data_IF_155614802254
#
_entry.id   IF_155614802254
#
_cell.length_a   1.000
_cell.length_b   1.000
_cell.length_c   1.000
_cell.angle_alpha   90.00
_cell.angle_beta   90.00
_cell.angle_gamma   90.00
#
_symmetry.space_group_name_H-M   'P 1'
#
loop_
_entity.id
_entity.type
_entity.pdbx_description
1 polymer ?
#
# COMPACT_ATOMS: atom_id res chain seq x y z
N UNK A 1 25.97 29.39 -4.44
CA UNK A 1 25.80 29.07 -3.16
C UNK A 1 26.44 27.89 -2.18
N UNK A 2 26.19 26.62 -3.07
CA UNK A 2 26.26 25.79 -2.32
C UNK A 2 27.19 25.03 -2.79
N UNK A 3 27.67 25.49 -3.93
CA UNK A 3 29.16 25.06 -4.25
C UNK A 3 29.83 25.95 -3.71
N UNK A 4 30.03 26.88 -3.90
CA UNK A 4 30.99 27.99 -2.77
C UNK A 4 31.12 27.91 -1.06
N UNK A 5 29.96 27.63 -0.71
CA UNK A 5 30.24 27.42 0.40
C UNK A 5 30.62 25.91 1.52
N UNK A 6 30.49 24.93 0.24
CA UNK A 6 30.25 23.53 0.98
C UNK A 6 30.96 22.54 -0.34
N UNK A 7 31.58 23.43 -1.09
CA UNK A 7 32.53 22.57 -2.32
C UNK A 7 33.40 21.08 -1.84
N UNK A 8 33.44 21.34 -0.48
CA UNK A 8 34.10 19.80 0.02
C UNK A 8 33.26 18.81 0.12
N UNK A 9 32.27 19.44 0.07
CA UNK A 9 30.82 17.68 0.13
C UNK A 9 30.16 17.75 -0.79
N UNK A 10 29.85 16.60 -1.37
CA UNK A 10 29.48 15.98 -2.84
C UNK A 10 28.16 15.63 -2.11
N UNK A 11 27.22 16.71 -3.02
CA UNK A 11 25.47 16.84 -2.78
C UNK A 11 25.36 14.95 -3.02
N UNK A 12 23.99 14.82 -1.88
CA UNK A 12 23.54 13.91 -2.17
C UNK A 12 22.81 13.40 -3.33
N UNK A 13 21.98 12.61 -3.91
CA UNK A 13 21.25 12.02 -4.89
C UNK A 13 19.73 13.10 -4.66
N UNK A 14 19.43 13.28 -3.79
CA UNK A 14 18.26 14.37 -3.33
C UNK A 14 18.26 16.00 -3.85
N UNK A 15 19.58 16.49 -2.94
CA UNK A 15 19.57 17.66 -3.35
C UNK A 15 19.95 18.01 -4.74
N UNK A 16 20.76 16.81 -5.15
CA UNK A 16 20.77 16.91 -6.78
C UNK A 16 19.44 16.90 -7.27
N UNK A 17 19.18 15.91 -7.28
CA UNK A 17 17.84 16.09 -8.20
C UNK A 17 17.01 17.49 -7.73
N UNK A 18 16.69 17.70 -6.70
CA UNK A 18 16.15 19.24 -6.59
C UNK A 18 16.75 20.20 -7.32
N UNK A 19 18.04 20.38 -7.30
CA UNK A 19 18.59 21.68 -7.63
C UNK A 19 18.90 21.40 -8.82
N UNK A 20 19.39 20.14 -9.57
CA UNK A 20 19.51 20.31 -10.86
C UNK A 20 18.61 19.56 -12.04
N UNK A 21 18.10 18.51 -11.56
CA UNK A 21 16.77 18.16 -12.32
C UNK A 21 15.31 18.62 -11.81
N UNK A 22 15.11 19.85 -11.26
CA UNK A 22 13.40 20.10 -10.82
C UNK A 22 13.17 21.04 -11.33
N UNK A 23 13.86 21.77 -11.89
CA UNK A 23 12.90 22.73 -13.07
C UNK A 23 12.41 21.47 -14.30
N UNK A 24 13.24 20.25 -14.89
CA UNK A 24 12.94 19.64 -15.75
C UNK A 24 11.41 18.71 -15.10
N UNK A 25 12.03 18.40 -13.95
CA UNK A 25 10.77 17.63 -13.11
C UNK A 25 9.67 18.08 -13.62
N UNK A 26 9.13 19.31 -13.14
CA UNK A 26 8.44 20.46 -12.80
C UNK A 26 7.66 20.82 -14.47
N UNK A 27 8.22 21.10 -15.47
CA UNK A 27 7.70 20.94 -16.69
C UNK A 27 7.38 19.88 -17.26
N UNK A 28 7.42 18.55 -16.50
CA UNK A 28 7.28 17.44 -17.91
C UNK A 28 5.89 16.35 -16.38
N UNK A 29 5.94 17.55 -15.54
CA UNK A 29 4.93 16.67 -14.60
C UNK A 29 3.42 17.19 -15.18
N UNK A 30 2.41 16.35 -15.02
CA UNK A 30 1.16 16.60 -15.56
C UNK A 30 0.33 17.04 -14.56
N UNK A 31 0.79 17.06 -12.90
CA UNK A 31 0.19 17.10 -11.72
C UNK A 31 0.91 17.77 -10.90
N UNK A 32 0.64 18.82 -10.40
CA UNK A 32 1.24 19.33 -9.22
C UNK A 32 1.94 18.24 -8.13
N UNK A 33 3.61 18.58 -8.04
CA UNK A 33 4.12 17.83 -7.77
C UNK A 33 3.52 17.27 -5.85
N UNK A 34 2.99 18.43 -5.14
CA UNK A 34 2.16 18.33 -4.06
C UNK A 34 1.24 16.90 -3.85
N UNK A 35 0.51 16.69 -5.09
CA UNK A 35 -0.15 15.87 -5.10
C UNK A 35 0.08 14.18 -5.74
N UNK A 36 1.06 13.99 -6.31
CA UNK A 36 2.24 13.03 -6.33
C UNK A 36 2.79 12.59 -5.23
N UNK A 37 2.38 13.16 -4.16
CA UNK A 37 3.37 13.16 -2.79
C UNK A 37 3.09 11.63 -2.09
N UNK A 38 3.98 10.91 -1.81
CA UNK A 38 3.68 9.58 -0.86
C UNK A 38 2.91 9.72 0.40
N UNK A 39 3.55 11.08 0.68
CA UNK A 39 2.88 11.58 2.42
C UNK A 39 1.75 10.81 2.25
N UNK A 40 0.75 11.02 1.90
CA UNK A 40 -0.49 10.33 2.25
C UNK A 40 -0.74 9.33 2.01
N UNK A 41 -0.37 8.71 1.09
CA UNK A 41 -0.04 6.84 1.80
C UNK A 41 0.41 6.29 2.65
N UNK A 42 1.50 7.26 3.34
CA UNK A 42 2.31 6.92 4.64
C UNK A 42 1.28 6.86 5.58
N UNK A 43 0.70 8.17 5.66
CA UNK A 43 -0.46 8.56 6.55
C UNK A 43 -1.18 7.76 6.74
N UNK A 44 -1.35 6.60 5.69
CA UNK A 44 -2.56 5.77 5.76
C UNK A 44 -2.23 4.64 6.85
N UNK A 45 -0.71 4.30 6.62
CA UNK A 45 -0.02 3.36 7.71
C UNK A 45 -0.33 3.24 8.94
N UNK A 46 -0.64 4.55 9.34
CA UNK A 46 -1.34 4.93 10.97
C UNK A 46 -2.92 4.55 11.11
N UNK A 47 -3.60 4.41 10.42
CA UNK A 47 -4.68 4.23 10.12
C UNK A 47 -4.70 2.59 9.96
N UNK A 48 -3.95 1.75 9.21
CA UNK A 48 -3.86 0.56 9.46
C UNK A 48 -3.78 -0.14 10.50
N UNK A 49 -2.47 0.21 11.49
CA UNK A 49 -2.52 -0.17 12.84
C UNK A 49 -3.74 -0.27 13.41
N UNK A 50 -4.19 1.29 13.41
CA UNK A 50 -5.47 1.22 14.24
C UNK A 50 -6.22 0.29 14.16
N UNK A 51 -6.82 0.11 12.73
CA UNK A 51 -8.19 -0.68 12.08
C UNK A 51 -7.71 -1.92 12.94
N UNK A 52 -6.45 -2.17 12.94
CA UNK A 52 -5.48 -3.84 13.15
C UNK A 52 -5.81 -4.06 14.83
N UNK A 53 -6.22 -3.13 15.66
CA UNK A 53 -6.18 -2.93 17.35
C UNK A 53 -7.72 -2.94 17.45
N UNK A 54 -8.03 -2.19 16.83
CA UNK A 54 -9.36 -2.16 17.60
C UNK A 54 -10.58 -2.30 16.55
N UNK A 55 -10.51 -2.30 15.33
CA UNK A 55 -11.75 -2.82 13.99
C UNK A 55 -11.53 -3.94 13.88
N UNK A 56 -10.63 -5.00 13.54
CA UNK A 56 -10.29 -6.18 13.08
C UNK A 56 -10.86 -7.22 14.23
N UNK A 57 -11.04 -8.52 13.49
CA UNK A 57 -11.42 -10.02 14.25
C UNK A 57 -10.18 -10.51 14.52
N UNK A 58 -9.56 -11.50 15.46
CA UNK A 58 -8.24 -11.25 16.31
C UNK A 58 -8.71 -13.45 15.80
N UNK A 59 -9.25 -13.71 15.31
CA UNK A 59 -8.92 -15.21 15.48
C UNK A 59 -8.95 -15.38 14.77
N UNK A 60 -8.62 -15.38 13.05
CA UNK A 60 -7.84 -15.58 12.53
C UNK A 60 -7.25 -14.54 11.50
N UNK A 61 -6.02 -14.67 10.51
CA UNK A 61 -5.34 -13.62 10.16
C UNK A 61 -6.10 -13.12 8.62
N UNK A 62 -6.87 -14.32 7.97
CA UNK A 62 -7.52 -14.18 6.60
C UNK A 62 -9.22 -12.81 7.39
N UNK A 63 -9.51 -13.42 8.38
CA UNK A 63 -10.29 -12.46 8.57
C UNK A 63 -10.05 -11.31 9.12
N UNK A 64 -9.03 -11.10 9.58
CA UNK A 64 -8.12 -9.86 10.24
C UNK A 64 -8.01 -8.95 8.86
N UNK A 65 -7.37 -9.50 8.16
CA UNK A 65 -7.13 -8.77 6.66
C UNK A 65 -8.29 -8.34 5.64
N UNK A 66 -9.73 -8.88 5.78
CA UNK A 66 -10.66 -8.67 5.05
C UNK A 66 -11.33 -7.47 5.62
N UNK A 67 -11.71 -8.16 6.92
CA UNK A 67 -11.92 -6.59 7.94
C UNK A 67 -11.18 -5.18 7.81
N UNK A 68 -10.07 -5.25 8.04
CA UNK A 68 -9.12 -4.26 7.86
C UNK A 68 -9.47 -3.70 5.92
N UNK A 69 -9.51 -4.44 5.22
CA UNK A 69 -9.54 -4.06 4.01
C UNK A 69 -11.02 -3.40 3.94
N UNK A 70 -12.16 -4.19 4.30
CA UNK A 70 -13.23 -3.33 4.02
C UNK A 70 -13.44 -2.05 4.76
N UNK A 71 -13.04 -1.81 5.98
CA UNK A 71 -12.12 -0.55 6.99
C UNK A 71 -11.76 0.66 5.63
N UNK A 72 -10.85 0.07 5.32
CA UNK A 72 -9.65 1.13 4.42
C UNK A 72 -11.11 1.50 3.59
N UNK A 73 -11.32 0.34 2.76
CA UNK A 73 -12.61 0.78 1.44
C UNK A 73 -13.45 1.96 2.08
N UNK A 74 -14.13 1.66 3.14
CA UNK A 74 -15.21 2.70 3.44
C UNK A 74 -14.70 4.02 3.37
N UNK A 75 -13.49 4.10 4.09
CA UNK A 75 -12.59 5.50 4.67
C UNK A 75 -12.38 5.75 3.41
N UNK A 76 -12.24 4.86 2.46
CA UNK A 76 -11.63 5.95 0.82
C UNK A 76 -12.62 6.15 0.01
N UNK A 77 -13.79 5.53 -0.07
CA UNK A 77 -15.18 6.23 -0.56
C UNK A 77 -15.30 7.53 -1.04
N UNK A 78 -15.67 7.73 -2.26
CA UNK A 78 -15.73 9.57 -2.17
C UNK A 78 -16.82 10.21 -1.57
N UNK A 79 -18.24 9.22 -2.03
CA UNK A 79 -19.25 9.83 -1.67
C UNK A 79 -19.35 9.90 0.55
N UNK A 80 -18.89 8.79 0.95
CA UNK A 80 -18.55 9.18 2.39
C UNK A 80 -17.69 9.97 2.74
N UNK A 81 -16.85 10.38 2.27
CA UNK A 81 -15.67 10.95 2.17
C UNK A 81 -16.21 12.61 2.32
N UNK A 82 -16.85 12.68 1.23
CA UNK A 82 -17.59 14.16 0.92
C UNK A 82 -18.48 14.76 2.43
N UNK A 83 -19.23 13.34 2.40
CA UNK A 83 -20.33 13.61 3.86
C UNK A 83 -19.56 13.84 5.43
N UNK A 84 -18.51 13.59 5.58
CA UNK A 84 -17.37 13.62 6.88
C UNK A 84 -17.31 15.17 6.95
N UNK A 85 -17.48 15.49 8.34
CA UNK A 85 -16.97 16.66 8.74
C UNK A 85 -15.38 16.45 8.92
N UNK A 86 -14.93 17.47 8.32
CA UNK A 86 -13.66 17.83 8.04
C UNK A 86 -13.31 18.59 8.70
N UNK A 87 -12.15 18.24 9.53
CA UNK A 87 -11.31 19.45 10.47
C UNK A 87 -10.47 20.48 9.81
N UNK A 88 -10.34 21.59 9.88
CA UNK A 88 -9.77 22.56 9.46
C UNK A 88 -8.59 22.98 9.60
N UNK A 89 -7.40 22.25 8.75
CA UNK A 89 -6.25 22.68 9.53
C UNK A 89 -5.71 24.43 9.75
N UNK A 90 -4.89 24.76 10.54
CA UNK A 90 -4.31 26.34 10.65
C UNK A 90 -3.56 26.26 9.27
N UNK A 91 -3.34 27.14 8.54
CA UNK A 91 -2.11 27.46 7.12
C UNK A 91 -1.63 28.68 7.79
N UNK A 92 0.15 28.02 7.62
CA UNK A 92 1.07 29.22 7.99
C UNK A 92 1.43 29.84 6.60
N UNK A 93 1.65 31.37 5.86
CA UNK A 93 1.79 31.92 5.16
C UNK A 93 3.14 31.94 4.48
N UNK A 94 3.07 31.72 3.18
CA UNK A 94 4.33 31.28 2.40
C UNK A 94 5.82 32.47 2.18
N UNK A 95 6.41 32.22 2.40
CA UNK A 95 7.51 33.08 2.35
C UNK A 95 7.57 34.15 1.01
N UNK A 96 8.17 35.55 0.77
CA UNK A 96 7.79 36.50 -0.30
C UNK A 96 8.77 35.55 -1.63
N UNK A 97 9.80 35.25 -1.36
CA UNK A 97 10.51 34.73 -2.57
C UNK A 97 9.69 33.11 -3.00
N UNK A 98 9.05 32.46 -2.33
CA UNK A 98 8.25 31.26 -3.01
C UNK A 98 6.83 31.81 -3.39
N UNK A 99 6.53 32.70 -2.95
CA UNK A 99 5.27 33.88 -4.12
C UNK A 99 5.43 33.64 -5.00
N UNK A 100 6.79 34.52 -5.05
CA UNK A 100 7.31 35.16 -6.45
C UNK A 100 7.57 34.22 -7.73
N UNK A 101 7.86 33.10 -6.99
CA UNK A 101 8.27 31.48 -7.73
C UNK A 101 6.71 30.62 -8.17
N UNK A 102 6.08 30.88 -7.73
CA UNK A 102 4.39 30.23 -8.22
C UNK A 102 4.31 30.94 -9.07
N UNK A 103 3.93 29.59 -10.42
CA UNK A 103 3.12 29.89 -11.84
C UNK A 103 2.02 29.93 -11.84
N UNK A 104 1.06 31.11 -11.73
CA UNK A 104 -0.46 31.29 -11.77
C UNK A 104 -1.19 30.33 -13.35
N UNK A 105 -0.21 29.83 -14.26
CA UNK A 105 -0.77 29.40 -15.31
C UNK A 105 0.00 27.95 -15.48
N UNK A 106 -0.53 26.91 -15.44
CA UNK A 106 0.57 25.54 -16.08
C UNK A 106 0.70 25.56 -17.02
N UNK A 107 1.97 25.63 -17.90
CA UNK A 107 1.88 25.54 -19.15
C UNK A 107 1.20 24.27 -19.97
N UNK A 108 0.67 24.37 -21.51
CA UNK A 108 -0.03 23.41 -22.10
C UNK A 108 0.72 22.16 -22.48
N UNK A 109 -0.19 21.50 -21.54
CA UNK A 109 -0.14 19.79 -21.94
C UNK A 109 0.54 19.64 -23.66
N UNK A 110 1.36 19.20 -24.05
CA UNK A 110 1.97 18.97 -25.27
C UNK A 110 0.91 17.72 -25.75
N UNK A 111 0.13 17.99 -26.82
CA UNK A 111 -0.32 16.56 -27.34
C UNK A 111 0.62 14.93 -27.19
N UNK A 112 0.03 14.93 -26.88
CA UNK A 112 0.38 13.05 -26.82
C UNK A 112 0.42 12.50 -28.04
N UNK A 113 1.45 12.35 -28.80
CA UNK A 113 1.43 11.52 -29.94
C UNK A 113 1.55 9.97 -29.86
N UNK A 114 0.78 9.47 -29.55
CA UNK A 114 0.06 8.02 -29.11
C UNK A 114 -1.14 7.58 -29.50
N UNK A 115 -1.64 8.13 -30.74
CA UNK A 115 -2.70 7.06 -31.27
C UNK A 115 -2.42 6.67 -32.68
N UNK A 116 -1.63 5.59 -32.22
CA UNK A 116 -1.66 4.85 -33.43
C UNK A 116 -2.03 3.54 -32.87
N UNK A 117 -2.88 2.80 -33.77
CA UNK A 117 -3.97 1.94 -33.29
C UNK A 117 -2.42 1.05 -34.62
N UNK A 118 -2.28 -0.61 -34.01
CA UNK A 118 -1.74 -1.34 -34.20
C UNK A 118 -2.61 -2.35 -33.85
N UNK A 119 -3.80 -3.18 -34.35
CA UNK A 119 -4.55 -4.27 -33.83
C UNK A 119 -3.97 -5.23 -34.26
N UNK A 120 -2.99 -5.94 -33.62
CA UNK A 120 -2.04 -7.21 -34.09
C UNK A 120 -3.40 -8.49 -33.42
N UNK A 121 -3.97 -9.37 -34.29
CA UNK A 121 -4.53 -10.26 -33.82
C UNK A 121 -3.44 -11.34 -33.36
N UNK A 122 -4.18 -12.19 -31.91
CA UNK A 122 -3.94 -13.78 -31.77
C UNK A 122 -3.14 -14.53 -32.81
N UNK A 123 -2.25 -15.24 -32.72
CA UNK A 123 -1.75 -16.54 -32.93
C UNK A 123 -1.04 -17.37 -32.19
N UNK A 124 -2.05 -18.46 -32.04
CA UNK A 124 -1.86 -19.54 -30.86
C UNK A 124 -1.02 -20.47 -31.04
N UNK A 125 -0.07 -20.75 -30.21
CA UNK A 125 0.66 -21.91 -29.66
C UNK A 125 1.38 -22.11 -28.67
N UNK A 126 0.41 -23.68 -28.19
CA UNK A 126 0.52 -24.42 -26.91
C UNK A 126 1.55 -25.26 -27.20
N UNK A 127 2.29 -24.91 -26.68
CA UNK A 127 3.79 -26.60 -26.08
C UNK A 127 4.62 -25.79 -24.91
N UNK A 128 4.45 -26.20 -23.95
CA UNK A 128 4.62 -27.55 -23.24
C UNK A 128 5.55 -27.72 -22.45
N UNK A 129 6.12 -27.56 -21.52
CA UNK A 129 6.90 -28.33 -20.63
C UNK A 129 6.47 -28.29 -19.13
N UNK A 130 6.10 -28.70 -18.14
CA UNK A 130 6.00 -28.39 -17.41
C UNK A 130 6.38 -30.10 -15.86
N UNK A 131 8.25 -29.31 -15.57
CA UNK A 131 8.71 -30.38 -14.81
C UNK A 131 7.63 -30.55 -13.57
N UNK A 132 7.18 -31.91 -13.36
CA UNK A 132 6.29 -32.32 -12.41
C UNK A 132 7.08 -33.16 -10.81
N UNK A 133 7.46 -31.72 -9.93
CA UNK A 133 8.01 -32.11 -8.77
C UNK A 133 7.10 -33.04 -7.89
N UNK A 134 7.50 -34.41 -8.21
CA UNK A 134 6.36 -35.23 -7.02
C UNK A 134 7.42 -35.20 -5.66
N UNK A 135 7.09 -34.45 -4.61
CA UNK A 135 7.08 -34.76 -3.35
C UNK A 135 6.17 -35.75 -2.56
N UNK A 136 6.22 -36.43 -2.36
CA UNK A 136 5.52 -37.30 -1.32
C UNK A 136 5.25 -36.91 -0.51
N UNK A 137 3.81 -37.00 -0.23
CA UNK A 137 2.92 -36.88 1.71
C UNK A 137 3.72 -38.11 2.34
N UNK A 138 4.13 -37.71 2.76
CA UNK A 138 4.31 -38.54 4.32
C UNK A 138 3.31 -38.39 5.55
N UNK A 139 2.21 -39.35 4.81
CA UNK A 139 1.04 -39.87 6.16
C UNK A 139 2.09 -40.50 7.39
N UNK A 140 2.01 -39.21 8.35
CA UNK A 140 1.74 -39.51 9.51
C UNK A 140 0.55 -39.26 10.32
N UNK A 141 -0.42 -40.46 10.16
CA UNK A 141 -1.13 -40.49 11.20
C UNK A 141 -0.95 -40.90 12.99
N UNK A 142 -0.84 -39.59 13.74
CA UNK A 142 -1.37 -39.68 14.61
C UNK A 142 -2.95 -39.91 15.26
N UNK A 143 -2.67 -41.67 15.53
CA UNK A 143 -4.08 -42.25 16.07
C UNK A 143 -4.05 -41.62 17.51
N UNK A 144 -5.69 -40.73 17.90
CA UNK A 144 -5.85 -40.60 19.33
C UNK A 144 -6.35 -41.61 19.98
N UNK A 145 -5.57 -42.62 20.57
CA UNK A 145 -5.71 -43.52 21.28
C UNK A 145 -6.83 -43.01 23.01
N UNK A 146 -8.12 -43.79 22.55
CA UNK A 146 -8.56 -43.16 23.65
C UNK A 146 -8.58 -44.03 24.75
N UNK A 147 -8.25 -43.84 25.86
CA UNK A 147 -8.11 -45.20 27.22
C UNK A 147 -9.93 -44.95 27.60
N UNK A 148 -10.97 -45.62 27.42
CA UNK A 148 -11.75 -46.41 27.76
C UNK A 148 -11.86 -47.14 28.81
N UNK A 149 -10.80 -47.10 30.50
CA UNK A 149 -11.05 -47.99 31.40
C UNK A 149 -12.08 -48.20 31.81
N UNK A 150 -13.40 -48.92 31.08
CA UNK A 150 -13.97 -49.89 31.97
C UNK A 150 -13.22 -50.59 33.34
N UNK A 151 -13.49 -50.38 34.61
CA UNK A 151 -13.23 -51.11 35.51
C UNK A 151 -14.78 -51.55 36.36
N UNK A 152 -15.18 -52.65 36.22
CA UNK A 152 -16.50 -53.30 36.65
C UNK A 152 -16.27 -53.74 37.90
N UNK A 153 -17.45 -53.40 38.72
CA UNK A 153 -18.05 -53.88 39.52
C UNK A 153 -17.50 -54.54 41.08
N UNK A 154 -17.37 -53.61 42.05
CA UNK A 154 -17.85 -54.02 42.91
C UNK A 154 -18.64 -54.33 44.01
N UNK A 155 -20.46 -54.84 44.20
CA UNK A 155 -21.25 -55.03 44.56
C UNK A 155 -20.86 -55.27 46.09
N UNK A 156 -21.14 -54.05 46.87
CA UNK A 156 -21.68 -55.07 48.49
C UNK A 156 -22.45 -53.99 49.28
N UNK A 157 -23.37 -53.97 49.30
CA UNK A 157 -25.00 -54.22 50.17
C UNK A 157 -24.60 -52.85 51.50
N UNK A 158 -25.87 -52.07 50.95
CA UNK A 158 -26.30 -51.55 52.40
C UNK A 158 -26.42 -51.98 53.35
N UNK A 159 -26.00 -51.55 55.04
CA UNK A 159 -27.12 -51.22 56.14
C UNK A 159 -26.30 -49.71 56.87
#
# INVERSE_FOLDING_TARGET
MYIDLYGWHPMTPTIHKVLVHGAALITHAILPIGQLSEEASEARNKHYRQYRLHFARKFSRVDCNRDILHRLLLSSDPYISNCRQRQHKKTEPFSKEAVNLMIANPPPIPPTEDDRDSGRNMEDTEEGDYEEDNDKEDDDEEEDEYDDGENDDKQYNSN
#
